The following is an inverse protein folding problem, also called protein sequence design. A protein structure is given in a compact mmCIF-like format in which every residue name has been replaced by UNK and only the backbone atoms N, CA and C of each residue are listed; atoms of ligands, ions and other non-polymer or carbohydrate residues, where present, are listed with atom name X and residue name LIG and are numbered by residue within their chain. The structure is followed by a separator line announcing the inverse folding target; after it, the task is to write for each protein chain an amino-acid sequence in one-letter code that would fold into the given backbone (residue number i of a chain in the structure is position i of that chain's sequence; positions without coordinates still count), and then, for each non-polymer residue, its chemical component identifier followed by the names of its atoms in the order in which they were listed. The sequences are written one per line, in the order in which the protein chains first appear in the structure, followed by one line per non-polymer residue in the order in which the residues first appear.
data_IF_915538100516
#
_entry.id   IF_915538100516
#
_cell.length_a   1.000
_cell.length_b   1.000
_cell.length_c   1.000
_cell.angle_alpha   90.00
_cell.angle_beta   90.00
_cell.angle_gamma   90.00
#
_symmetry.space_group_name_H-M   'P 1'
#
loop_
_entity.id
_entity.type
_entity.pdbx_description
1 polymer ?
#
# COMPACT_ATOMS: atom_id res chain seq x y z
N UNK A 1 7.09 5.04 -9.65
CA UNK A 1 5.60 5.11 -9.10
C UNK A 1 5.09 4.70 -7.91
N UNK A 2 4.68 3.31 -8.00
CA UNK A 2 4.76 2.71 -6.87
C UNK A 2 6.00 1.77 -7.05
N UNK A 3 6.40 0.97 -5.40
CA UNK A 3 7.90 0.63 -5.05
C UNK A 3 7.74 -0.63 -4.43
N UNK A 4 6.74 -1.38 -4.70
CA UNK A 4 6.14 -2.58 -3.91
C UNK A 4 5.87 -3.68 -5.50
N UNK A 5 6.55 -5.10 -4.32
CA UNK A 5 6.13 -5.89 -5.77
C UNK A 5 4.56 -6.29 -5.88
N UNK A 6 4.18 -6.40 -4.79
CA UNK A 6 2.41 -6.69 -4.57
C UNK A 6 1.67 -5.61 -5.32
N UNK A 7 2.03 -5.00 -4.86
CA UNK A 7 0.75 -3.36 -5.35
C UNK A 7 0.86 -3.53 -6.89
N UNK A 8 1.87 -3.12 -7.08
CA UNK A 8 2.36 -3.47 -8.86
C UNK A 8 2.24 -4.99 -9.78
N UNK A 9 2.19 -5.85 -9.02
CA UNK A 9 1.63 -7.05 -9.79
C UNK A 9 -0.30 -7.27 -9.17
N UNK A 10 -0.62 -7.00 -8.25
CA UNK A 10 -2.18 -6.46 -8.02
C UNK A 10 -2.43 -5.52 -9.63
N UNK A 11 -2.08 -4.53 -9.65
CA UNK A 11 -2.41 -3.73 -10.54
C UNK A 11 -2.57 -4.03 -11.90
N UNK A 12 -1.31 -4.58 -12.54
CA UNK A 12 -0.86 -5.43 -13.94
C UNK A 12 -1.99 -6.22 -13.26
N UNK A 13 -2.06 -6.98 -13.15
CA UNK A 13 -3.49 -8.30 -13.04
C UNK A 13 -4.45 -7.85 -12.99
N UNK A 14 -4.97 -6.57 -12.59
CA UNK A 14 -6.40 -6.07 -12.21
C UNK A 14 -6.16 -5.34 -13.70
N UNK A 15 -5.57 -4.62 -14.45
CA UNK A 15 -5.51 -3.40 -15.67
C UNK A 15 -5.84 -4.95 -16.66
N UNK A 16 -4.87 -5.95 -16.88
CA UNK A 16 -5.45 -6.92 -17.91
C UNK A 16 -7.15 -7.30 -17.59
N UNK A 17 -7.69 -7.77 -16.41
CA UNK A 17 -9.19 -8.62 -16.20
C UNK A 17 -9.87 -6.95 -16.68
N UNK A 18 -9.12 -5.78 -16.50
CA UNK A 18 -10.24 -5.03 -16.95
C UNK A 18 -10.05 -4.82 -18.50
N UNK A 19 -9.23 -4.84 -19.33
CA UNK A 19 -9.01 -4.78 -20.63
C UNK A 19 -9.95 -6.20 -21.18
N UNK A 20 -9.80 -7.07 -20.45
CA UNK A 20 -10.70 -8.76 -21.15
C UNK A 20 -12.07 -8.45 -20.62
N UNK A 21 -12.73 -7.63 -19.58
CA UNK A 21 -13.93 -7.28 -19.41
C UNK A 21 -14.58 -6.02 -19.63
N UNK A 22 -13.63 -5.34 -20.74
CA UNK A 22 -13.97 -4.04 -21.59
C UNK A 22 -13.64 -4.14 -22.84
N UNK A 23 -13.31 -5.31 -23.33
CA UNK A 23 -12.94 -5.59 -24.71
C UNK A 23 -14.47 -5.53 -25.64
N UNK A 24 -15.64 -5.47 -25.36
CA UNK A 24 -16.87 -5.69 -25.76
C UNK A 24 -17.53 -3.86 -26.12
N UNK A 25 -16.53 -3.20 -25.32
CA UNK A 25 -16.70 -1.70 -25.62
C UNK A 25 -15.98 -0.72 -26.30
N UNK A 26 -14.53 -1.57 -26.36
CA UNK A 26 -13.39 -0.85 -26.66
C UNK A 26 -12.73 -2.28 -27.63
N UNK A 27 -12.46 -2.11 -29.20
CA UNK A 27 -12.03 -3.02 -30.21
C UNK A 27 -10.57 -3.05 -30.15
N UNK A 28 -9.73 -2.02 -29.53
CA UNK A 28 -8.07 -2.27 -29.13
C UNK A 28 -8.32 -3.49 -27.83
N UNK A 29 -9.39 -3.65 -27.54
CA UNK A 29 -8.81 -4.70 -26.17
C UNK A 29 -9.08 -6.24 -26.47
N UNK A 30 -9.65 -6.25 -28.12
CA UNK A 30 -10.08 -7.35 -28.39
C UNK A 30 -9.41 -8.13 -29.17
N UNK A 31 -7.44 -8.94 -28.09
CA UNK A 31 -6.82 -9.47 -27.80
C UNK A 31 -6.78 -10.99 -28.09
N UNK A 32 -5.64 -12.07 -28.42
CA UNK A 32 -5.74 -13.51 -27.81
C UNK A 32 -5.45 -13.66 -26.53
N UNK A 33 -6.51 -14.92 -26.13
CA UNK A 33 -6.50 -14.86 -24.97
C UNK A 33 -5.27 -15.17 -23.70
N UNK A 34 -4.33 -15.82 -24.53
CA UNK A 34 -3.04 -16.11 -24.21
C UNK A 34 -2.17 -15.13 -24.21
N UNK A 35 -2.51 -13.68 -25.32
CA UNK A 35 -1.85 -12.48 -25.27
C UNK A 35 -1.59 -12.09 -23.43
N UNK A 36 -2.90 -11.55 -23.67
CA UNK A 36 -3.26 -10.82 -22.18
C UNK A 36 -2.86 -11.67 -21.14
N UNK A 37 -2.53 -13.04 -20.99
CA UNK A 37 -2.22 -13.63 -19.41
C UNK A 37 -0.29 -13.91 -19.53
N UNK A 38 -0.35 -14.49 -20.55
CA UNK A 38 0.72 -14.54 -21.20
C UNK A 38 2.04 -13.97 -21.38
N UNK A 39 2.16 -13.22 -22.66
CA UNK A 39 2.90 -12.29 -23.30
C UNK A 39 2.52 -10.82 -22.10
N UNK A 40 1.60 -10.80 -21.43
CA UNK A 40 1.09 -9.07 -20.93
C UNK A 40 1.31 -9.18 -19.33
N UNK A 41 0.73 -10.22 -18.57
CA UNK A 41 0.97 -10.57 -17.15
C UNK A 41 2.19 -10.98 -17.32
N UNK A 42 2.44 -12.08 -17.79
CA UNK A 42 4.05 -12.67 -17.15
C UNK A 42 5.26 -12.32 -17.83
N UNK A 43 4.75 -11.91 -19.05
CA UNK A 43 6.25 -11.60 -19.11
C UNK A 43 6.24 -9.98 -19.63
N UNK A 44 5.44 -9.13 -20.18
CA UNK A 44 6.07 -7.68 -19.97
C UNK A 44 5.58 -7.09 -18.87
N UNK A 45 4.46 -6.97 -18.66
CA UNK A 45 4.51 -6.56 -16.63
C UNK A 45 5.30 -7.18 -15.70
N UNK A 46 5.30 -8.84 -16.08
CA UNK A 46 6.26 -9.64 -14.71
C UNK A 46 7.39 -9.55 -14.94
N UNK A 47 8.28 -9.36 -15.95
CA UNK A 47 9.74 -9.27 -16.29
C UNK A 47 9.60 -7.82 -16.05
N UNK A 48 8.80 -6.55 -16.54
CA UNK A 48 9.14 -5.00 -16.19
C UNK A 48 8.95 -5.00 -14.45
N UNK A 49 8.56 -5.61 -13.92
CA UNK A 49 8.24 -5.49 -12.24
C UNK A 49 9.88 -6.12 -12.04
N UNK A 50 9.69 -7.13 -12.32
CA UNK A 50 10.90 -7.70 -11.84
C UNK A 50 12.45 -7.06 -12.01
N UNK A 51 12.80 -6.41 -13.35
CA UNK A 51 13.74 -5.58 -13.62
C UNK A 51 13.52 -4.21 -12.63
N UNK A 52 12.55 -3.56 -12.53
CA UNK A 52 12.40 -2.70 -11.69
C UNK A 52 12.87 -2.90 -10.53
N UNK A 53 12.12 -3.81 -9.91
CA UNK A 53 12.56 -4.08 -8.40
C UNK A 53 13.91 -4.33 -8.30
N UNK A 54 14.89 -5.23 -9.01
CA UNK A 54 16.11 -5.67 -9.02
C UNK A 54 16.77 -4.25 -9.34
N UNK A 55 16.65 -3.21 -9.69
CA UNK A 55 17.34 -1.66 -10.20
C UNK A 55 16.91 -1.11 -8.75
N UNK A 56 16.22 -1.05 -8.63
CA UNK A 56 15.66 -0.49 -6.62
C UNK A 56 16.70 -1.21 -5.94
N UNK A 57 16.62 -2.21 -5.49
CA UNK A 57 17.73 -2.89 -4.72
C UNK A 57 19.01 -2.49 -5.20
N UNK A 58 19.46 -2.36 -6.65
CA UNK A 58 20.77 -1.68 -6.75
C UNK A 58 21.07 -0.65 -6.26
N UNK A 59 19.88 0.51 -6.36
CA UNK A 59 20.24 1.79 -6.29
C UNK A 59 20.39 1.93 -4.88
N UNK A 60 19.30 0.71 -4.21
CA UNK A 60 19.35 1.09 -2.42
C UNK A 60 20.65 0.80 -1.39
N UNK A 61 21.29 0.10 -2.22
CA UNK A 61 22.75 -0.96 -1.99
C UNK A 61 24.16 0.15 -2.01
N UNK A 62 23.51 1.40 -2.76
CA UNK A 62 24.82 2.56 -2.72
C UNK A 62 25.00 3.49 -1.64
N UNK A 63 25.92 3.40 -0.86
CA UNK A 63 26.46 4.14 -0.26
C UNK A 63 27.16 5.30 -0.71
N UNK A 64 26.26 6.98 -0.69
CA UNK A 64 27.08 7.63 -1.24
C UNK A 64 28.56 7.81 -1.08
N UNK A 65 29.85 8.31 -1.37
CA UNK A 65 30.75 9.10 -0.92
C UNK A 65 30.78 10.45 -1.25
N UNK A 66 31.19 11.27 -0.97
CA UNK A 66 30.73 12.80 -0.80
C UNK A 66 32.35 13.24 -1.03
N UNK A 67 33.03 12.97 -1.96
CA UNK A 67 34.68 13.23 -2.03
C UNK A 67 34.43 14.38 -2.98
N UNK A 68 35.36 15.78 -3.04
CA UNK A 68 35.26 16.38 -4.29
C UNK A 68 35.33 15.83 -5.80
N UNK A 69 34.70 16.67 -7.17
CA UNK A 69 35.09 16.27 -8.04
C UNK A 69 36.48 16.00 -8.30
N UNK A 70 37.08 16.97 -8.23
CA UNK A 70 39.10 17.33 -7.97
C UNK A 70 39.37 16.07 -7.95
N UNK A 71 39.07 15.11 -7.21
CA UNK A 71 39.79 13.80 -6.71
C UNK A 71 39.40 12.61 -7.42
N UNK A 72 38.66 12.84 -8.68
CA UNK A 72 38.53 11.94 -9.25
C UNK A 72 39.62 11.94 -11.05
N UNK A 73 40.53 11.47 -10.79
CA UNK A 73 41.20 11.58 -12.06
C UNK A 73 40.75 11.15 -13.97
N UNK A 74 39.91 10.18 -13.69
CA UNK A 74 39.57 10.35 -15.26
C UNK A 74 38.08 10.58 -15.18
N UNK A 75 37.73 10.87 -16.74
CA UNK A 75 36.52 11.45 -17.55
C UNK A 75 35.69 10.44 -16.84
N UNK A 76 35.64 9.16 -17.53
CA UNK A 76 34.78 8.32 -17.15
C UNK A 76 34.41 8.61 -16.03
N UNK A 77 34.96 8.90 -14.67
CA UNK A 77 34.21 8.76 -13.83
C UNK A 77 34.01 10.14 -13.23
N UNK A 78 34.34 11.50 -13.88
CA UNK A 78 33.76 12.64 -13.61
C UNK A 78 31.84 12.29 -14.30
N UNK A 79 31.80 11.62 -15.68
CA UNK A 79 30.88 11.42 -15.88
C UNK A 79 29.94 10.45 -15.09
N UNK A 80 30.54 9.34 -14.61
CA UNK A 80 29.67 8.29 -13.90
C UNK A 80 29.01 9.33 -13.00
N UNK A 81 29.61 10.04 -11.59
CA UNK A 81 29.17 10.57 -10.80
C UNK A 81 28.15 11.57 -11.22
N UNK A 82 28.53 12.71 -12.22
CA UNK A 82 27.11 13.60 -12.72
C UNK A 82 26.22 12.57 -12.75
N UNK A 83 25.91 11.78 -13.73
CA UNK A 83 24.77 10.21 -13.43
C UNK A 83 24.30 9.89 -12.73
N UNK A 84 25.31 9.63 -11.58
CA UNK A 84 24.34 9.25 -10.08
C UNK A 84 24.29 10.49 -9.28
N UNK A 85 24.60 12.07 -9.63
CA UNK A 85 23.80 12.97 -8.86
C UNK A 85 22.32 13.00 -9.56
N UNK A 86 21.81 12.81 -10.71
CA UNK A 86 20.69 13.10 -10.55
C UNK A 86 20.00 11.54 -10.08
N UNK A 87 20.49 10.59 -9.44
CA UNK A 87 19.85 9.45 -8.49
C UNK A 87 19.90 10.06 -7.18
N UNK A 88 18.32 9.80 -6.21
CA UNK A 88 18.32 10.34 -4.95
C UNK A 88 18.97 9.94 -4.48
N UNK A 89 19.30 10.40 -2.91
CA UNK A 89 19.82 10.34 -2.32
C UNK A 89 19.67 8.62 -1.02
N UNK A 90 18.39 8.51 -1.12
CA UNK A 90 18.07 7.61 -0.28
C UNK A 90 17.09 6.74 -1.30
N UNK A 91 16.98 5.60 -1.23
CA UNK A 91 15.99 4.95 -2.11
C UNK A 91 14.85 4.56 -0.85
N UNK A 92 13.70 4.76 -0.35
CA UNK A 92 12.89 4.65 0.81
C UNK A 92 11.92 3.35 -0.20
N UNK A 93 12.16 2.01 0.53
CA UNK A 93 11.05 1.29 0.24
C UNK A 93 9.64 1.45 0.70
N UNK A 94 8.59 1.53 -0.35
CA UNK A 94 7.43 1.43 0.67
C UNK A 94 6.51 0.24 1.01
N UNK A 95 6.52 0.18 2.30
CA UNK A 95 5.96 -0.89 2.84
C UNK A 95 4.72 -0.31 3.30
N UNK A 96 3.42 -0.60 2.36
CA UNK A 96 2.00 -0.42 2.25
C UNK A 96 1.34 -1.16 3.49
N UNK A 97 1.29 -2.39 3.94
CA UNK A 97 1.15 -2.90 4.84
C UNK A 97 -0.50 -3.23 4.79
N UNK A 98 -0.95 -3.71 3.55
CA UNK A 98 -2.29 -3.11 3.61
C UNK A 98 -2.90 -3.93 4.39
N UNK A 99 -3.02 -5.26 4.89
CA UNK A 99 -3.87 -6.12 6.30
C UNK A 99 -3.82 -4.91 7.39
N UNK A 100 -2.76 -4.49 7.66
CA UNK A 100 -2.15 -3.73 8.93
C UNK A 100 -3.77 -2.73 9.67
N UNK A 101 -4.23 -2.17 9.34
CA UNK A 101 -5.66 -1.26 9.70
C UNK A 101 -6.38 -1.21 8.25
N UNK A 102 -7.76 -1.15 9.14
CA UNK A 102 -8.89 -0.94 7.84
C UNK A 102 -8.46 0.24 6.79
N UNK A 103 -8.27 1.16 7.42
CA UNK A 103 -7.76 2.61 6.72
C UNK A 103 -7.04 2.33 5.90
N UNK A 104 -5.63 1.42 5.97
CA UNK A 104 -4.29 1.90 5.39
C UNK A 104 -4.92 0.37 3.97
N UNK A 105 -6.05 -0.56 4.52
CA UNK A 105 -6.71 -1.42 3.24
C UNK A 105 -7.52 -0.53 2.45
N UNK A 106 -8.41 0.10 3.09
CA UNK A 106 -9.49 1.12 2.36
C UNK A 106 -8.15 1.89 1.39
N UNK A 107 -6.93 2.73 1.80
CA UNK A 107 -6.62 3.69 1.37
C UNK A 107 -5.84 2.91 -0.22
N UNK A 108 -4.89 1.91 0.21
CA UNK A 108 -4.77 0.95 -1.12
C UNK A 108 -5.67 0.19 -2.09
N UNK A 109 -6.80 -0.13 -1.71
CA UNK A 109 -7.92 -0.41 -2.53
C UNK A 109 -7.93 1.04 -3.09
N UNK A 110 -7.93 2.44 -2.72
CA UNK A 110 -8.44 3.66 -3.38
C UNK A 110 -7.64 4.37 -4.26
N UNK A 111 -6.11 4.19 -3.95
CA UNK A 111 -5.03 3.69 -4.23
C UNK A 111 -5.08 3.20 -6.18
N UNK A 112 -5.41 1.82 -5.63
CA UNK A 112 -5.30 0.66 -7.34
C UNK A 112 -6.33 1.58 -8.01
N UNK A 113 -7.66 1.91 -7.16
CA UNK A 113 -8.69 2.37 -8.21
C UNK A 113 -8.36 3.39 -9.00
N UNK A 114 -7.84 4.51 -8.45
CA UNK A 114 -7.03 5.87 -8.96
C UNK A 114 -6.32 5.19 -10.14
N UNK A 115 -5.45 4.61 -9.90
CA UNK A 115 -4.48 4.02 -10.79
C UNK A 115 -4.95 3.55 -11.80
N UNK A 116 -5.51 2.30 -11.53
CA UNK A 116 -6.58 1.69 -12.64
C UNK A 116 -7.41 2.43 -13.85
N UNK A 117 -8.29 3.42 -13.30
CA UNK A 117 -9.13 4.48 -13.44
C UNK A 117 -8.29 5.60 -14.78
N UNK A 118 -7.00 5.65 -14.72
CA UNK A 118 -5.78 6.70 -14.57
C UNK A 118 -5.12 5.87 -16.26
N UNK A 119 -5.37 4.61 -16.13
CA UNK A 119 -4.82 4.38 -17.10
C UNK A 119 -5.85 3.61 -18.14
N UNK A 120 -7.13 3.25 -17.71
CA UNK A 120 -8.26 3.29 -18.44
C UNK A 120 -8.69 4.36 -19.21
N UNK A 121 -8.86 5.11 -18.23
CA UNK A 121 -9.16 6.71 -18.95
C UNK A 121 -8.15 7.25 -19.73
N UNK A 122 -6.78 6.68 -20.57
CA UNK A 122 -5.81 6.92 -21.72
C UNK A 122 -6.30 5.88 -22.60
N UNK A 123 -7.12 4.95 -22.65
CA UNK A 123 -7.07 4.31 -23.80
C UNK A 123 -8.59 4.84 -24.31
N UNK A 124 -9.92 4.83 -23.03
CA UNK A 124 -11.03 6.01 -23.65
C UNK A 124 -10.73 7.23 -24.18
N UNK A 125 -9.88 8.12 -23.70
CA UNK A 125 -10.01 9.10 -24.20
C UNK A 125 -9.07 9.71 -25.67
N UNK A 126 -8.28 8.07 -26.18
CA UNK A 126 -7.70 8.00 -27.49
C UNK A 126 -9.24 7.65 -28.32
N UNK A 127 -9.59 6.84 -27.74
CA UNK A 127 -10.98 6.37 -28.30
C UNK A 127 -12.14 7.93 -28.62
N UNK A 128 -12.66 8.33 -27.32
CA UNK A 128 -13.20 9.27 -27.63
C UNK A 128 -12.95 10.57 -28.59
N UNK A 129 -11.70 10.89 -28.57
CA UNK A 129 -11.02 11.78 -29.46
C UNK A 129 -10.50 11.80 -30.73
N UNK A 130 -10.82 10.17 -30.86
CA UNK A 130 -10.09 9.67 -32.16
C UNK A 130 -8.58 10.13 -32.69
N UNK A 131 -8.03 9.66 -31.80
CA UNK A 131 -6.39 10.06 -31.80
C UNK A 131 -5.63 9.06 -32.04
N UNK A 132 -5.15 9.11 -32.94
CA UNK A 132 -3.79 8.06 -33.42
C UNK A 132 -2.95 7.22 -32.02
N UNK A 133 -2.99 5.71 -32.60
CA UNK A 133 -1.91 5.27 -31.28
C UNK A 133 -0.73 5.64 -31.08
N UNK A 134 -0.20 6.62 -32.18
CA UNK A 134 1.36 7.56 -31.97
C UNK A 134 1.15 8.93 -31.91
N UNK A 135 0.44 9.15 -31.36
CA UNK A 135 -0.23 10.81 -31.27
C UNK A 135 0.83 11.07 -30.14
N UNK A 136 1.69 12.26 -30.14
CA UNK A 136 2.69 12.57 -29.13
C UNK A 136 1.67 13.02 -27.66
N UNK A 137 0.22 13.36 -28.24
CA UNK A 137 0.09 14.09 -26.49
C UNK A 137 -0.52 12.56 -25.59
N UNK A 138 -0.42 11.38 -26.50
CA UNK A 138 -0.72 10.31 -24.96
C UNK A 138 0.48 10.10 -24.94
N UNK A 139 1.22 10.30 -25.35
CA UNK A 139 3.21 10.16 -24.79
C UNK A 139 3.40 11.35 -23.68
N UNK A 140 2.69 12.00 -23.86
CA UNK A 140 3.08 13.53 -22.96
C UNK A 140 2.58 13.44 -21.69
N UNK A 141 1.18 12.87 -22.00
CA UNK A 141 -0.34 13.03 -20.91
C UNK A 141 0.82 11.46 -20.10
N UNK A 142 1.24 10.36 -20.80
CA UNK A 142 1.60 9.27 -19.66
C UNK A 142 3.01 9.73 -19.29
N UNK A 143 3.88 10.43 -19.62
CA UNK A 143 5.14 11.65 -18.87
C UNK A 143 4.77 12.31 -18.05
N UNK A 144 3.64 13.47 -18.09
CA UNK A 144 3.37 13.65 -17.48
C UNK A 144 2.51 13.24 -16.16
N UNK A 145 1.53 12.26 -16.31
CA UNK A 145 1.12 11.32 -15.24
C UNK A 145 1.82 10.65 -14.34
N UNK A 146 3.00 9.74 -15.19
CA UNK A 146 4.11 9.09 -14.21
C UNK A 146 4.90 9.99 -13.28
N UNK A 147 4.85 11.01 -13.96
CA UNK A 147 5.83 12.10 -12.79
C UNK A 147 5.46 12.63 -11.69
N UNK A 148 4.31 13.09 -12.00
CA UNK A 148 3.39 13.66 -11.10
C UNK A 148 2.47 12.56 -10.17
N UNK A 149 2.52 11.36 -10.64
CA UNK A 149 1.99 10.57 -9.81
C UNK A 149 3.03 9.71 -9.07
N UNK A 150 4.74 9.79 -9.65
CA UNK A 150 5.52 9.89 -8.70
C UNK A 150 5.72 10.36 -7.08
N UNK A 151 4.86 11.61 -7.48
CA UNK A 151 5.82 12.78 -6.15
C UNK A 151 4.02 12.66 -5.19
N UNK A 152 2.93 12.04 -5.81
CA UNK A 152 1.56 11.80 -5.22
C UNK A 152 1.71 11.17 -4.38
N UNK A 153 2.24 9.76 -4.70
CA UNK A 153 2.39 8.13 -4.29
C UNK A 153 3.56 8.41 -3.08
N UNK A 154 4.56 9.59 -2.87
CA UNK A 154 4.98 9.51 -1.82
C UNK A 154 4.11 10.71 -0.43
N UNK A 155 3.61 11.48 -1.35
CA UNK A 155 3.02 12.33 -0.27
C UNK A 155 1.90 11.52 0.26
N UNK A 156 1.20 10.51 -0.13
CA UNK A 156 0.07 9.56 -0.07
C UNK A 156 0.60 8.36 1.19
N UNK A 157 1.89 8.37 0.66
CA UNK A 157 2.92 7.09 1.88
C UNK A 157 2.91 7.58 3.07
N UNK A 158 3.49 9.05 3.25
CA UNK A 158 3.82 9.70 3.86
C UNK A 158 2.35 10.42 4.88
N UNK A 159 1.60 10.29 4.35
CA UNK A 159 -0.29 10.90 5.08
C UNK A 159 -0.67 9.32 5.73
N UNK A 160 -0.20 8.10 5.19
CA UNK A 160 -0.62 7.23 5.51
C UNK A 160 0.06 6.64 6.91
N UNK A 161 1.68 7.24 7.15
CA UNK A 161 2.54 6.29 8.04
C UNK A 161 2.20 7.58 9.04
N UNK A 162 2.02 8.74 9.09
CA UNK A 162 2.07 9.59 10.00
C UNK A 162 0.52 9.32 11.07
N UNK A 163 1.13 9.51 12.15
CA UNK A 163 0.36 9.03 13.49
C UNK A 163 -0.43 10.33 13.54
N UNK A 164 -0.49 11.60 13.05
CA UNK A 164 -1.04 12.80 13.55
C UNK A 164 -2.69 12.67 12.93
N UNK A 165 -3.79 12.71 13.58
CA UNK A 165 -5.13 12.63 12.73
C UNK A 165 -5.18 13.93 12.01
N UNK A 166 -4.81 14.93 11.98
CA UNK A 166 -4.76 16.08 11.12
C UNK A 166 -4.18 16.87 10.10
N UNK A 167 -3.04 15.59 10.01
CA UNK A 167 -2.65 15.58 8.61
C UNK A 167 -3.22 15.95 7.27
N UNK A 168 -2.95 16.57 5.95
CA UNK A 168 -3.74 17.01 5.13
C UNK A 168 -3.40 15.99 3.97
N UNK A 169 -3.81 15.11 3.26
CA UNK A 169 -3.47 14.86 1.79
C UNK A 169 -2.73 15.79 1.07
N UNK A 170 -1.35 15.58 0.26
CA UNK A 170 -1.09 16.57 -0.13
C UNK A 170 -1.35 16.79 -1.65
N UNK A 171 -0.62 18.11 -1.92
CA UNK A 171 -1.58 19.14 -3.16
C UNK A 171 -1.56 18.40 -4.51
N UNK A 172 -0.05 17.37 -4.56
CA UNK A 172 -0.43 16.50 -5.92
C UNK A 172 -1.37 15.32 -5.74
N UNK A 173 -1.05 14.64 -4.40
CA UNK A 173 -2.28 13.63 -4.53
C UNK A 173 -3.63 13.70 -5.19
N UNK A 174 -4.19 15.11 -4.53
CA UNK A 174 -5.39 15.75 -4.65
C UNK A 174 -5.54 16.20 -6.40
N UNK A 175 -3.99 16.48 -7.02
CA UNK A 175 -4.24 17.28 -8.29
C UNK A 175 -4.52 16.11 -9.39
N UNK A 176 -3.52 14.65 -8.98
CA UNK A 176 -3.76 13.59 -9.90
C UNK A 176 -5.33 12.90 -9.62
N UNK A 177 -6.01 13.09 -8.47
CA UNK A 177 -7.10 12.52 -8.42
C UNK A 177 -8.01 13.23 -9.01
N UNK A 178 -7.95 14.36 -9.01
CA UNK A 178 -9.14 16.17 -10.04
C UNK A 178 -8.29 15.80 -11.31
N UNK A 179 -7.36 15.53 -11.95
CA UNK A 179 -7.36 14.86 -13.34
C UNK A 179 -7.75 13.89 -13.74
N UNK A 180 -7.61 12.94 -12.99
CA UNK A 180 -8.14 11.60 -13.29
C UNK A 180 -9.85 11.60 -12.94
N UNK A 181 -10.56 12.52 -12.33
CA UNK A 181 -11.32 12.70 -12.19
C UNK A 181 -12.21 13.37 -13.68
N UNK A 182 -11.20 14.40 -13.92
CA UNK A 182 -12.24 15.34 -14.70
C UNK A 182 -11.87 14.68 -16.16
N UNK A 183 -11.09 13.99 -16.30
CA UNK A 183 -10.45 13.08 -17.78
C UNK A 183 -12.34 12.09 -17.76
N UNK A 184 -12.54 10.97 -16.65
CA UNK A 184 -13.16 10.50 -17.00
C UNK A 184 -14.63 11.07 -16.92
N UNK A 185 -14.59 12.55 -16.42
CA UNK A 185 -16.00 13.13 -17.01
C UNK A 185 -16.24 13.73 -18.11
N UNK A 186 -14.76 13.67 -19.28
CA UNK A 186 -14.59 13.81 -20.25
C UNK A 186 -15.00 13.00 -21.23
N UNK A 187 -14.89 11.50 -20.29
CA UNK A 187 -15.16 10.67 -20.96
C UNK A 187 -16.60 9.81 -21.45
N UNK A 188 -17.29 10.31 -19.93
CA UNK A 188 -18.54 9.81 -19.66
C UNK A 188 -19.55 11.16 -20.55
N UNK A 189 -18.93 12.25 -20.80
CA UNK A 189 -19.51 13.50 -21.32
C UNK A 189 -19.83 13.07 -23.10
N UNK A 190 -18.61 12.53 -23.42
CA UNK A 190 -18.49 12.65 -25.04
C UNK A 190 -18.91 11.10 -24.90
N UNK A 191 -18.86 10.32 -24.76
CA UNK A 191 -19.20 9.18 -25.61
C UNK A 191 -19.75 8.24 -24.76
N UNK A 192 -21.30 8.72 -24.15
CA UNK A 192 -22.28 7.75 -23.34
C UNK A 192 -22.58 6.44 -23.69
N UNK A 193 -22.69 6.24 -25.29
CA UNK A 193 -23.46 4.74 -26.10
C UNK A 193 -22.18 3.79 -25.64
N UNK A 194 -21.14 4.56 -26.06
CA UNK A 194 -19.92 2.92 -25.85
C UNK A 194 -20.08 2.84 -24.20
N UNK A 195 -20.01 3.58 -23.52
CA UNK A 195 -20.39 3.17 -22.23
C UNK A 195 -21.36 2.43 -21.34
N UNK A 196 -22.52 2.24 -22.30
CA UNK A 196 -23.62 2.36 -21.62
C UNK A 196 -24.81 0.63 -21.80
N UNK A 197 -23.06 0.48 -22.94
CA UNK A 197 -23.24 -1.34 -23.59
C UNK A 197 -23.18 -1.95 -22.07
N UNK A 198 -24.22 -2.90 -21.83
CA UNK A 198 -24.09 -3.69 -20.63
C UNK A 198 -23.06 -5.32 -21.06
N UNK A 199 -22.08 -4.83 -19.70
CA UNK A 199 -20.70 -6.27 -19.07
C UNK A 199 -21.70 -7.17 -20.15
N UNK A 200 -21.33 -8.64 -20.72
CA UNK A 200 -21.72 -9.64 -20.50
C UNK A 200 -22.20 -10.40 -19.58
N UNK A 201 -22.83 -11.37 -19.98
CA UNK A 201 -23.28 -12.10 -17.82
C UNK A 201 -21.98 -12.71 -17.30
N UNK A 202 -21.26 -13.58 -18.01
CA UNK A 202 -20.20 -14.20 -17.40
C UNK A 202 -19.11 -13.07 -16.82
N UNK A 203 -18.75 -11.88 -17.60
CA UNK A 203 -17.78 -10.80 -17.07
C UNK A 203 -18.34 -10.23 -15.67
N UNK A 204 -19.83 -10.41 -16.14
CA UNK A 204 -20.51 -9.38 -14.71
C UNK A 204 -20.83 -10.69 -13.41
N UNK A 205 -20.83 -11.68 -13.62
CA UNK A 205 -20.60 -12.82 -12.83
C UNK A 205 -19.48 -12.83 -12.23
N UNK A 206 -18.24 -12.83 -13.11
CA UNK A 206 -16.75 -12.54 -12.52
C UNK A 206 -16.71 -11.21 -11.25
N UNK A 207 -16.90 -10.21 -11.87
CA UNK A 207 -17.21 -9.30 -11.05
C UNK A 207 -17.64 -9.31 -9.40
N UNK A 208 -18.69 -9.67 -9.74
CA UNK A 208 -20.07 -9.78 -8.56
C UNK A 208 -19.14 -11.25 -7.99
N UNK A 209 -18.82 -11.88 -8.22
CA UNK A 209 -18.00 -13.12 -7.23
C UNK A 209 -16.83 -12.23 -6.72
N UNK A 210 -16.26 -11.65 -7.67
CA UNK A 210 -14.74 -10.67 -6.76
C UNK A 210 -14.96 -9.62 -6.33
N UNK A 211 -15.84 -8.76 -5.67
CA UNK A 211 -16.34 -8.24 -5.22
C UNK A 211 -17.12 -8.91 -3.66
N UNK A 212 -17.71 -9.82 -3.89
CA UNK A 212 -17.93 -10.41 -3.34
C UNK A 212 -16.77 -11.53 -2.21
N UNK A 213 -16.27 -11.87 -2.59
CA UNK A 213 -15.02 -11.97 -2.43
C UNK A 213 -14.48 -11.43 -1.38
N UNK A 214 -14.06 -10.08 -1.89
CA UNK A 214 -12.73 -9.00 -1.39
C UNK A 214 -13.64 -8.54 -0.39
N UNK A 215 -15.00 -8.40 -0.16
CA UNK A 215 -15.51 -7.82 0.79
C UNK A 215 -15.67 -8.65 2.09
N UNK A 216 -16.20 -9.95 1.57
CA UNK A 216 -16.38 -11.59 2.42
C UNK A 216 -14.99 -11.15 3.26
N UNK A 217 -13.25 -11.14 2.81
CA UNK A 217 -12.16 -11.19 2.79
C UNK A 217 -11.95 -10.01 4.26
N UNK A 218 -12.43 -8.57 3.88
CA UNK A 218 -12.35 -7.21 4.73
C UNK A 218 -12.81 -7.75 6.04
N UNK A 219 -14.70 -7.99 5.91
CA UNK A 219 -15.37 -8.50 7.07
C UNK A 219 -14.21 -9.44 7.93
N UNK A 220 -14.11 -10.54 7.40
CA UNK A 220 -13.28 -11.70 8.12
C UNK A 220 -12.05 -10.83 8.55
N UNK A 221 -11.28 -10.32 7.84
CA UNK A 221 -9.82 -9.86 8.64
C UNK A 221 -10.14 -8.76 9.41
N UNK A 222 -11.04 -7.49 9.56
CA UNK A 222 -10.73 -6.53 10.12
C UNK A 222 -11.73 -6.87 11.24
N UNK A 223 -12.91 -7.28 11.05
CA UNK A 223 -14.04 -7.26 11.96
C UNK A 223 -13.66 -8.74 12.99
N UNK A 224 -14.24 -9.55 12.12
CA UNK A 224 -13.79 -11.06 13.09
C UNK A 224 -13.13 -11.87 13.69
N UNK A 225 -11.74 -11.50 12.95
CA UNK A 225 -10.51 -11.93 13.07
C UNK A 225 -9.97 -11.08 14.51
N UNK A 226 -10.16 -9.50 14.52
CA UNK A 226 -9.83 -8.94 15.26
C UNK A 226 -10.43 -8.88 16.73
N UNK A 227 -11.57 -9.47 16.67
CA UNK A 227 -13.20 -9.49 18.04
C UNK A 227 -12.43 -11.05 18.47
N UNK A 228 -11.83 -12.06 17.43
CA UNK A 228 -11.54 -12.99 17.84
C UNK A 228 -10.29 -12.97 18.47
N UNK A 229 -9.07 -12.42 18.30
CA UNK A 229 -7.93 -12.20 18.74
C UNK A 229 -8.39 -11.30 20.12
N UNK A 230 -8.66 -10.23 20.39
CA UNK A 230 -9.26 -9.60 21.54
C UNK A 230 -10.02 -10.81 22.36
N UNK A 231 -10.77 -11.57 22.30
CA UNK A 231 -11.52 -12.50 23.13
C UNK A 231 -10.63 -13.35 23.84
N UNK A 232 -9.96 -14.13 22.51
CA UNK A 232 -8.90 -15.01 23.20
C UNK A 232 -7.70 -14.47 23.75
N UNK A 233 -7.53 -13.08 24.26
CA UNK A 233 -6.29 -12.38 24.81
C UNK A 233 -6.54 -12.21 26.32
N UNK A 234 -8.31 -12.08 25.91
CA UNK A 234 -9.09 -11.35 27.53
C UNK A 234 -9.24 -12.79 28.55
N UNK A 235 -9.72 -14.15 27.27
CA UNK A 235 -9.62 -15.02 27.98
C UNK A 235 -8.47 -15.63 28.69
N UNK A 236 -7.21 -15.51 27.77
CA UNK A 236 -5.81 -15.89 28.41
C UNK A 236 -5.03 -14.68 29.79
N UNK A 237 -5.79 -13.67 29.87
CA UNK A 237 -5.40 -12.81 30.94
C UNK A 237 -6.07 -12.81 32.29
N UNK A 238 -7.55 -13.51 31.89
CA UNK A 238 -8.33 -14.32 32.82
C UNK A 238 -7.81 -15.43 34.07
N UNK A 239 -6.99 -16.42 32.55
CA UNK A 239 -6.88 -17.66 33.33
C UNK A 239 -5.49 -17.26 34.23
N UNK A 240 -4.25 -16.51 34.08
CA UNK A 240 -3.58 -15.67 34.42
C UNK A 240 -3.50 -15.15 35.62
N UNK A 241 -4.35 -14.45 35.17
CA UNK A 241 -4.97 -13.79 36.77
C UNK A 241 -6.08 -14.46 38.22
N UNK A 242 -6.24 -15.95 37.31
CA UNK A 242 -6.92 -16.69 38.33
C UNK A 242 -5.94 -17.85 38.57
N UNK A 243 -4.80 -18.05 38.14
CA UNK A 243 -3.50 -18.41 38.88
C UNK A 243 -2.73 -18.22 39.78
N UNK A 244 -2.49 -16.82 39.43
CA UNK A 244 -1.73 -16.28 40.60
C UNK A 244 -2.33 -15.90 42.23
N UNK A 245 -3.82 -16.30 42.43
CA UNK A 245 -4.44 -16.38 43.75
C UNK A 245 -4.28 -17.25 44.50
N UNK A 246 -4.38 -18.39 43.67
CA UNK A 246 -4.22 -19.73 44.94
C UNK A 246 -3.26 -20.31 45.31
N UNK A 247 -2.07 -18.98 46.03
CA UNK A 247 -0.87 -19.03 46.64
C UNK A 247 -1.09 -18.91 48.27
N UNK A 248 -2.33 -18.18 49.16
CA UNK A 248 -2.15 -17.27 49.59
C UNK A 248 -3.39 -17.86 50.63
N UNK A 249 -3.61 -19.03 51.08
CA UNK A 249 -4.80 -18.67 52.03
C UNK A 249 -5.11 -20.35 52.83
N UNK A 250 -3.50 -20.37 53.79
CA UNK A 250 -4.16 -21.55 54.89
C UNK A 250 -2.74 -21.25 56.09
N UNK A 251 -2.32 -20.46 56.72
CA UNK A 251 -3.18 -20.96 58.27
C UNK A 251 -3.72 -19.69 59.36
N UNK A 252 -4.68 -20.06 59.80
CA UNK A 252 -4.99 -18.82 60.90
C UNK A 252 -6.10 -19.84 61.63
N UNK A 253 -5.95 -21.05 62.55
CA UNK A 253 -7.35 -20.87 63.91
C UNK A 253 -6.38 -21.30 64.91
N UNK A 254 -7.04 -20.96 65.96
CA UNK A 254 -6.56 -21.61 67.64
C UNK A 254 -5.03 -20.80 67.90
N UNK A 255 -5.62 -20.27 69.42
CA UNK A 255 -6.77 -19.65 70.41
C UNK A 255 -5.81 -19.52 71.63
N UNK A 256 -6.07 -18.25 72.49
CA UNK A 256 -5.74 -18.02 73.91
C UNK A 256 -4.57 -17.12 74.23
N UNK A 257 -4.85 -16.08 75.71
CA UNK A 257 -4.53 -15.16 75.89
C UNK A 257 -3.16 -14.71 76.73
N UNK A 258 -3.12 -13.15 77.33
CA UNK A 258 -2.17 -12.48 77.01
C UNK A 258 -1.56 -12.68 79.07
N UNK A 259 -0.32 -12.94 79.23
CA UNK A 259 0.25 -13.02 80.56
C UNK A 259 1.28 -11.86 80.31
N UNK A 260 1.16 -11.48 81.64
CA UNK A 260 2.05 -9.91 81.72
C UNK A 260 3.67 -9.98 82.36
N UNK A 261 4.24 -8.67 82.15
CA UNK A 261 5.38 -8.47 82.21
C UNK A 261 6.70 -9.02 82.83
N UNK A 262 7.70 -8.18 82.16
CA UNK A 262 8.84 -8.07 83.16
C UNK A 262 9.86 -7.58 81.66
N UNK A 263 10.38 -5.99 81.67
CA UNK A 263 11.48 -5.65 82.10
C UNK A 263 12.94 -6.36 81.25
N UNK A 264 13.57 -5.44 80.22
CA UNK A 264 15.02 -5.13 80.68
C UNK A 264 15.87 -4.56 79.03
N UNK A 265 16.23 -2.95 79.65
CA UNK A 265 17.15 -2.50 78.94
C UNK A 265 18.30 -3.36 78.07
N UNK A 266 18.55 -2.17 76.64
CA UNK A 266 19.09 -1.32 76.81
C UNK A 266 19.77 -0.46 75.39
N UNK A 267 20.12 0.33 75.05
CA UNK A 267 21.10 1.21 74.45
C UNK A 267 20.88 1.28 72.96
N UNK A 268 20.71 2.66 72.35
CA UNK A 268 21.26 3.62 71.87
C UNK A 268 23.23 3.63 71.69
N UNK A 269 23.64 3.79 70.96
CA UNK A 269 22.99 5.35 69.70
C UNK A 269 23.60 5.21 68.39
N UNK A 270 23.03 6.50 68.05
CA UNK A 270 23.58 7.05 66.91
C UNK A 270 25.14 7.54 66.91
N UNK A 271 25.35 7.59 65.67
CA UNK A 271 26.73 9.22 65.45
C UNK A 271 26.90 9.23 64.12
N UNK A 272 26.67 10.22 63.73
CA UNK A 272 26.92 10.98 62.34
C UNK A 272 26.96 10.93 60.89
#
# INVERSE_FOLDING_TARGET
MIRDWWACTVVSVMFEFLEYSLEHQLPNFSECWWDHWIMDVLVCNGLGIYCGMKTLEWLSLKTYKWQGLWNIPTYKGKMKRIAFQFTPYSWVRFEWKPASSLRRWLAVCGIILVFLLAELNTFYLKFVLWLPPEHSLVLLRLVFLVNVGGVAMREVYDFMDDPKPHKKLGQQAWLVAAITATELLVVVKYDPHTLTLSLPFSIAQCWTLGSVLVLTWTVWRFFLRDITLRYKETRRQKQQGSGGDQGTAVDSKDGCPPGPSEATRAAAPALH
#
